data_IF_845537980213
#
_entry.id   IF_845537980213
#
_cell.length_a   1.000
_cell.length_b   1.000
_cell.length_c   1.000
_cell.angle_alpha   90.00
_cell.angle_beta   90.00
_cell.angle_gamma   90.00
#
_symmetry.space_group_name_H-M   'P 1'
#
loop_
_entity.id
_entity.type
_entity.pdbx_description
1 polymer ?
#
# COMPACT_ATOMS: atom_id res chain seq x y z
N UNK A 1 -26.40 -25.67 -32.02
CA UNK A 1 -25.78 -25.19 -32.06
C UNK A 1 -25.68 -23.19 -31.26
N UNK A 2 -25.57 -23.52 -29.88
CA UNK A 2 -26.08 -22.21 -29.02
C UNK A 2 -24.56 -21.24 -28.61
N UNK A 3 -24.19 -20.67 -29.50
CA UNK A 3 -23.20 -19.98 -28.78
C UNK A 3 -22.97 -18.72 -28.30
N UNK A 4 -23.15 -19.26 -26.78
CA UNK A 4 -23.05 -17.83 -25.59
C UNK A 4 -22.13 -16.95 -26.10
N UNK A 5 -22.00 -15.54 -26.07
CA UNK A 5 -20.97 -14.52 -26.22
C UNK A 5 -20.37 -14.78 -25.11
N UNK A 6 -19.08 -15.11 -24.66
CA UNK A 6 -19.00 -14.70 -23.62
C UNK A 6 -18.94 -12.67 -23.30
N UNK A 7 -19.26 -12.16 -22.56
CA UNK A 7 -19.62 -11.21 -21.76
C UNK A 7 -17.82 -10.96 -21.13
N UNK A 8 -16.85 -10.54 -22.21
CA UNK A 8 -15.80 -9.74 -21.67
C UNK A 8 -16.45 -8.20 -20.89
N UNK A 9 -16.52 -8.73 -19.40
CA UNK A 9 -16.63 -7.24 -18.56
C UNK A 9 -15.29 -7.22 -19.23
N UNK A 10 -15.31 -5.74 -19.65
CA UNK A 10 -14.22 -4.46 -19.89
C UNK A 10 -14.24 -4.21 -18.18
N UNK A 11 -13.59 -4.56 -17.52
CA UNK A 11 -13.53 -3.79 -16.18
C UNK A 11 -13.01 -2.59 -16.79
N UNK A 12 -13.92 -1.50 -16.94
CA UNK A 12 -13.65 -0.13 -16.88
C UNK A 12 -12.17 0.15 -15.86
N UNK A 13 -10.59 0.42 -16.39
CA UNK A 13 -9.84 0.75 -15.54
C UNK A 13 -10.44 1.99 -14.65
N UNK A 14 -10.84 1.51 -13.37
CA UNK A 14 -10.70 2.95 -12.69
C UNK A 14 -9.87 3.45 -12.85
N UNK A 15 -9.77 4.80 -12.50
CA UNK A 15 -8.15 5.90 -12.62
C UNK A 15 -8.19 5.95 -11.18
N UNK A 16 -6.75 5.03 -10.75
CA UNK A 16 -6.16 5.30 -9.86
C UNK A 16 -6.10 6.61 -8.73
N UNK A 17 -6.63 6.15 -7.72
CA UNK A 17 -6.67 7.26 -6.46
C UNK A 17 -5.10 6.93 -5.63
N UNK A 18 -4.44 8.51 -5.10
CA UNK A 18 -3.31 8.33 -4.76
C UNK A 18 -3.54 10.03 -3.47
N UNK A 19 -3.52 8.79 -2.58
CA UNK A 19 -3.49 9.71 -1.40
C UNK A 19 -1.53 10.25 -0.96
N UNK A 20 -1.34 11.81 -0.45
CA UNK A 20 0.04 12.07 -0.07
C UNK A 20 -0.51 12.33 1.14
N UNK A 21 0.09 11.76 2.10
CA UNK A 21 -0.16 11.96 3.76
C UNK A 21 1.44 12.22 4.30
N UNK A 22 1.00 12.79 5.33
CA UNK A 22 2.28 13.03 6.03
C UNK A 22 2.02 13.70 7.42
N UNK A 23 2.87 14.52 8.44
CA UNK A 23 3.18 15.37 9.43
C UNK A 23 2.85 17.05 8.71
N UNK A 24 2.31 17.41 9.28
CA UNK A 24 2.18 19.24 8.65
C UNK A 24 4.02 19.23 8.30
N UNK A 25 4.24 20.67 7.50
CA UNK A 25 5.67 20.48 7.14
C UNK A 25 6.66 20.20 6.38
N UNK A 26 6.39 18.50 6.16
CA UNK A 26 6.94 17.68 5.81
C UNK A 26 7.27 17.80 3.87
N UNK A 27 6.39 18.84 3.46
CA UNK A 27 6.44 18.86 1.83
C UNK A 27 5.64 18.60 0.87
N UNK A 28 4.22 18.31 1.14
CA UNK A 28 3.02 18.19 0.80
C UNK A 28 2.30 18.17 -0.28
N UNK A 29 2.44 20.17 0.37
CA UNK A 29 1.91 21.19 -1.03
C UNK A 29 3.21 21.07 -2.04
N UNK A 30 4.57 21.03 -1.92
CA UNK A 30 5.65 21.62 -2.45
C UNK A 30 5.81 20.44 -3.28
N UNK A 31 5.21 19.10 -3.05
CA UNK A 31 5.37 17.82 -3.87
C UNK A 31 4.00 17.67 -4.56
N UNK A 32 2.58 18.05 -4.62
CA UNK A 32 1.88 18.48 -5.18
C UNK A 32 2.16 19.53 -6.24
N UNK A 33 2.54 20.31 -5.70
CA UNK A 33 2.70 21.82 -6.66
C UNK A 33 3.87 21.41 -7.88
N UNK A 34 4.77 20.76 -7.11
CA UNK A 34 5.94 19.94 -8.28
C UNK A 34 5.20 19.08 -9.53
N UNK A 35 4.45 18.33 -9.02
CA UNK A 35 4.14 17.48 -10.05
C UNK A 35 3.12 18.11 -10.73
N UNK A 36 2.32 18.88 -10.10
CA UNK A 36 1.23 19.88 -10.97
C UNK A 36 2.00 20.59 -12.19
N UNK A 37 3.41 20.95 -11.59
CA UNK A 37 4.31 21.80 -12.81
C UNK A 37 5.13 21.36 -13.86
N UNK A 38 5.23 20.01 -13.31
CA UNK A 38 5.81 19.00 -14.30
C UNK A 38 4.98 17.93 -14.77
N UNK A 39 3.70 17.91 -15.51
CA UNK A 39 3.30 17.08 -16.13
C UNK A 39 1.88 18.28 -16.75
N UNK A 40 1.40 17.95 -17.22
CA UNK A 40 -0.13 17.96 -18.03
C UNK A 40 -0.81 17.56 -17.07
N UNK A 41 -1.59 18.59 -16.59
CA UNK A 41 -3.21 18.66 -15.77
C UNK A 41 -4.02 18.59 -16.42
N UNK A 42 -5.26 17.87 -16.22
CA UNK A 42 -6.47 17.86 -16.61
C UNK A 42 -7.36 18.31 -15.29
N UNK A 43 -7.15 19.73 -15.63
CA UNK A 43 -8.25 19.88 -13.86
C UNK A 43 -9.72 19.43 -14.17
N UNK A 44 -10.03 18.43 -13.89
CA UNK A 44 -11.51 18.10 -14.41
C UNK A 44 -11.64 18.61 -12.95
N UNK A 45 -12.47 19.66 -12.50
CA UNK A 45 -13.73 19.49 -11.09
C UNK A 45 -14.49 18.70 -11.38
N UNK A 46 -14.46 17.26 -10.80
CA UNK A 46 -14.98 16.38 -10.68
C UNK A 46 -15.53 17.18 -9.31
N UNK A 47 -16.94 17.95 -9.22
CA UNK A 47 -17.53 17.71 -8.11
C UNK A 47 -18.18 16.90 -7.71
N UNK A 48 -17.53 15.88 -6.74
CA UNK A 48 -17.88 14.79 -6.23
C UNK A 48 -18.93 15.30 -4.93
N UNK A 49 -19.93 15.24 -4.38
CA UNK A 49 -21.01 14.77 -3.44
C UNK A 49 -20.66 15.46 -2.20
N UNK A 50 -19.42 15.55 -1.53
CA UNK A 50 -18.89 16.59 -0.06
C UNK A 50 -18.41 17.47 -0.49
N UNK A 51 -18.72 18.68 -0.03
CA UNK A 51 -18.64 19.95 -0.08
C UNK A 51 -17.21 20.09 0.16
N UNK A 52 -16.17 19.85 0.14
CA UNK A 52 -14.76 20.48 0.85
C UNK A 52 -13.57 19.80 0.05
N UNK A 53 -13.50 18.69 -0.60
CA UNK A 53 -12.48 17.95 -1.62
C UNK A 53 -11.92 18.11 -2.83
N UNK A 54 -11.16 18.90 -3.47
CA UNK A 54 -11.08 18.30 -4.48
C UNK A 54 -9.80 18.40 -5.17
N UNK A 55 -10.13 17.08 -5.61
CA UNK A 55 -8.99 16.02 -5.95
C UNK A 55 -8.56 16.26 -7.76
N UNK A 56 -7.16 16.30 -8.04
CA UNK A 56 -6.82 16.94 -9.38
C UNK A 56 -6.27 15.26 -9.81
N UNK A 57 -6.67 15.47 -11.51
CA UNK A 57 -6.21 14.68 -12.36
C UNK A 57 -4.72 14.82 -13.03
N UNK A 58 -4.04 14.45 -12.79
CA UNK A 58 -2.76 14.39 -13.37
C UNK A 58 -1.93 13.45 -14.60
N UNK A 59 -1.66 13.75 -15.95
CA UNK A 59 -1.40 12.99 -16.58
C UNK A 59 0.44 12.65 -16.26
N UNK A 60 0.67 11.43 -16.43
CA UNK A 60 2.22 11.23 -16.37
C UNK A 60 2.52 10.09 -17.53
N UNK A 61 3.28 10.13 -18.55
CA UNK A 61 3.38 8.78 -19.32
C UNK A 61 2.38 8.38 -19.94
N UNK A 62 1.13 9.33 -20.57
CA UNK A 62 0.03 8.89 -20.95
C UNK A 62 -0.96 8.20 -20.24
N UNK A 63 -0.81 7.88 -18.77
CA UNK A 63 -1.23 7.08 -17.36
C UNK A 63 -2.24 8.17 -17.23
N UNK A 64 -3.18 8.20 -16.10
CA UNK A 64 -4.37 9.45 -15.22
C UNK A 64 -4.02 8.55 -13.78
N UNK A 65 -3.94 9.34 -13.40
CA UNK A 65 -4.16 9.66 -11.36
C UNK A 65 -5.07 10.79 -10.95
N UNK A 66 -5.68 10.19 -9.77
CA UNK A 66 -6.58 11.52 -9.05
C UNK A 66 -5.93 11.15 -7.88
N UNK A 67 -5.44 12.33 -7.52
CA UNK A 67 -4.58 13.19 -6.56
C UNK A 67 -5.71 13.23 -5.77
N UNK A 68 -5.73 12.76 -4.28
CA UNK A 68 -6.72 13.21 -3.49
C UNK A 68 -6.76 14.25 -2.32
N UNK A 69 -7.63 15.06 -1.98
CA UNK A 69 -7.54 16.16 -1.19
C UNK A 69 -6.46 17.41 -1.49
N UNK A 70 -6.11 17.45 -2.84
CA UNK A 70 -5.39 18.70 -3.37
C UNK A 70 -5.67 19.84 -3.05
N UNK A 71 -6.57 20.61 -2.78
CA UNK A 71 -6.90 21.56 -2.46
C UNK A 71 -6.61 21.67 -1.01
N UNK A 72 -6.91 21.38 -0.10
CA UNK A 72 -6.43 21.48 1.10
C UNK A 72 -4.70 21.52 1.05
N UNK A 73 -4.11 20.97 0.66
CA UNK A 73 -3.00 21.00 0.40
C UNK A 73 -2.25 22.27 -0.57
N UNK A 74 -3.27 22.94 -1.32
CA UNK A 74 -2.56 24.38 -2.48
C UNK A 74 -3.20 25.38 -1.12
N UNK A 75 -4.30 25.26 -0.46
CA UNK A 75 -4.17 26.38 0.78
C UNK A 75 -3.11 26.42 1.87
N UNK A 76 -2.10 27.54 1.62
CA UNK A 76 -1.55 27.95 2.86
C UNK A 76 -2.59 28.50 4.18
N UNK A 77 -2.78 27.90 4.84
CA UNK A 77 -3.73 28.39 5.57
C UNK A 77 -2.72 28.39 7.70
N UNK A 78 -3.44 29.88 7.66
CA UNK A 78 -2.27 30.92 8.70
C UNK A 78 -3.25 30.05 10.33
N UNK A 79 -3.62 29.25 10.57
CA UNK A 79 -4.21 29.16 11.66
C UNK A 79 -4.06 27.75 12.33
N UNK A 80 -3.30 27.90 13.20
CA UNK A 80 -2.20 27.25 14.06
C UNK A 80 -2.83 25.70 15.09
N UNK A 81 -3.84 25.90 15.59
CA UNK A 81 -4.43 25.25 16.40
C UNK A 81 -5.53 24.54 16.72
N UNK A 82 -6.40 24.36 15.91
CA UNK A 82 -8.06 23.44 15.21
C UNK A 82 -7.16 22.41 14.36
N UNK A 83 -6.18 22.88 13.88
CA UNK A 83 -6.00 22.03 12.58
C UNK A 83 -5.38 20.87 13.15
N UNK A 84 -4.92 20.10 13.88
CA UNK A 84 -4.26 18.74 14.44
C UNK A 84 -5.13 18.04 13.99
N UNK A 85 -6.71 18.32 14.96
CA UNK A 85 -8.12 17.27 14.67
C UNK A 85 -8.37 17.13 13.23
N UNK A 86 -8.58 18.25 12.55
CA UNK A 86 -8.64 18.07 11.34
C UNK A 86 -8.03 17.90 10.64
N UNK A 87 -6.71 17.91 10.71
CA UNK A 87 -5.54 17.06 9.96
C UNK A 87 -5.35 15.67 9.77
N UNK A 88 -5.92 14.55 11.12
CA UNK A 88 -5.70 13.69 11.07
C UNK A 88 -7.39 13.31 10.69
N UNK A 89 -8.63 13.69 10.79
CA UNK A 89 -10.00 13.81 9.95
C UNK A 89 -9.54 13.21 8.86
N UNK A 90 -9.23 14.64 8.13
CA UNK A 90 -8.97 14.53 6.33
C UNK A 90 -7.50 12.95 6.22
N UNK A 91 -6.38 13.22 6.79
CA UNK A 91 -5.66 12.07 6.76
C UNK A 91 -6.51 10.34 6.74
N UNK A 92 -7.35 10.17 7.60
CA UNK A 92 -8.31 9.25 7.39
C UNK A 92 -9.37 9.01 6.39
N UNK A 93 -9.99 10.15 6.30
CA UNK A 93 -10.46 10.10 4.51
C UNK A 93 -9.85 10.40 3.39
N UNK A 94 -8.70 10.63 3.23
CA UNK A 94 -7.55 10.40 2.42
C UNK A 94 -7.45 9.01 1.79
N UNK A 95 -6.91 8.88 3.04
CA UNK A 95 -6.45 6.97 3.02
C UNK A 95 -7.35 6.13 2.55
N UNK A 96 -8.80 6.58 3.19
CA UNK A 96 -9.95 5.02 2.83
C UNK A 96 -10.24 5.78 1.34
N UNK A 97 -10.33 6.70 0.65
CA UNK A 97 -10.44 6.89 -0.93
C UNK A 97 -9.16 6.57 -1.32
N UNK A 98 -8.09 6.72 -0.95
CA UNK A 98 -7.35 6.25 -2.05
C UNK A 98 -6.66 4.28 -2.66
N UNK A 99 -6.31 4.40 -3.51
CA UNK A 99 -5.51 2.97 -3.99
C UNK A 99 -4.05 3.00 -3.35
N UNK A 100 -2.73 4.09 -3.42
CA UNK A 100 -2.35 4.15 -3.02
C UNK A 100 -2.06 5.39 -1.99
N UNK A 101 -1.53 4.85 -1.01
CA UNK A 101 -0.77 6.14 0.11
C UNK A 101 0.99 6.17 -0.01
N UNK A 102 1.31 7.49 -0.31
CA UNK A 102 2.23 8.22 -0.57
C UNK A 102 2.33 9.39 1.00
N UNK A 103 3.21 8.01 1.99
CA UNK A 103 3.61 8.64 3.24
C UNK A 103 5.01 9.44 3.26
N UNK A 104 5.15 11.11 2.84
CA UNK A 104 5.79 11.99 3.39
C UNK A 104 6.66 11.77 4.81
N UNK A 105 7.76 11.31 4.34
CA UNK A 105 8.73 11.85 5.78
C UNK A 105 9.58 13.07 5.76
N UNK A 106 9.75 13.48 6.57
CA UNK A 106 10.92 15.15 6.53
C UNK A 106 12.67 14.17 7.05
N UNK A 107 13.10 14.14 5.84
CA UNK A 107 14.45 13.87 5.80
C UNK A 107 15.24 14.65 6.94
N UNK A 108 14.96 15.45 7.39
CA UNK A 108 15.65 16.34 8.38
C UNK A 108 15.60 16.29 10.04
N UNK A 109 14.21 15.39 10.23
CA UNK A 109 13.82 15.57 11.41
C UNK A 109 13.89 13.80 11.39
N UNK A 110 13.44 12.80 10.57
CA UNK A 110 13.47 11.28 10.05
C UNK A 110 12.46 10.96 10.60
N UNK A 111 12.03 9.59 10.58
CA UNK A 111 10.87 8.86 10.84
C UNK A 111 10.74 9.24 12.74
N UNK A 112 9.07 9.27 12.51
CA UNK A 112 9.02 9.76 13.99
C UNK A 112 7.46 8.99 14.22
N UNK A 113 7.07 8.87 15.63
CA UNK A 113 5.79 7.69 15.89
C UNK A 113 4.32 8.44 15.21
N UNK A 114 4.40 9.60 14.81
CA UNK A 114 3.41 10.27 13.98
C UNK A 114 3.50 9.90 12.77
N UNK A 115 4.39 9.92 12.07
CA UNK A 115 4.51 8.93 11.16
C UNK A 115 4.05 7.61 10.79
N UNK A 116 4.63 7.25 12.16
CA UNK A 116 4.01 5.40 12.09
C UNK A 116 2.71 5.58 12.34
N UNK A 117 1.77 6.60 12.96
CA UNK A 117 0.49 6.35 13.56
C UNK A 117 -0.27 6.38 11.61
N UNK A 118 0.67 7.68 11.07
CA UNK A 118 -0.51 7.93 10.29
C UNK A 118 -0.41 6.31 9.23
N UNK A 119 0.86 5.86 8.83
CA UNK A 119 0.97 4.81 7.92
C UNK A 119 0.52 3.13 8.47
N UNK A 120 0.37 2.94 10.27
CA UNK A 120 -0.90 2.10 10.77
C UNK A 120 -2.40 2.25 10.44
N UNK A 121 -2.82 3.46 9.71
CA UNK A 121 -4.18 3.88 9.44
C UNK A 121 -4.02 3.36 8.06
N UNK A 122 -3.62 3.75 6.98
CA UNK A 122 -2.93 2.71 5.69
C UNK A 122 -3.09 1.57 5.60
N UNK A 123 -1.78 1.34 6.20
CA UNK A 123 -2.37 -0.27 6.72
C UNK A 123 -3.05 -1.03 6.76
N UNK A 124 -4.13 -0.80 8.12
CA UNK A 124 -5.23 -1.36 8.60
C UNK A 124 -6.32 -1.42 7.48
N UNK A 125 -6.20 -0.56 7.08
CA UNK A 125 -7.43 -0.33 5.75
C UNK A 125 -7.18 -0.87 4.35
N UNK A 126 -5.74 -1.92 4.01
CA UNK A 126 -5.19 -2.72 3.13
C UNK A 126 -4.90 -1.66 2.07
N UNK A 127 -4.15 -0.68 2.15
CA UNK A 127 -3.68 0.30 0.91
C UNK A 127 -2.87 0.17 0.79
N UNK A 128 -2.07 0.48 -0.39
CA UNK A 128 -0.64 0.33 -1.04
C UNK A 128 -0.06 1.20 -0.40
N UNK A 129 1.49 1.12 -0.26
CA UNK A 129 1.93 2.10 0.73
C UNK A 129 3.43 2.45 0.11
N UNK A 130 3.59 3.39 -0.18
CA UNK A 130 5.27 4.23 -0.64
C UNK A 130 5.53 5.11 0.62
N UNK A 131 7.01 4.89 1.04
CA UNK A 131 7.38 5.97 2.08
C UNK A 131 8.44 6.89 1.40
N UNK A 132 7.78 7.89 1.20
CA UNK A 132 8.98 9.03 0.33
C UNK A 132 9.57 9.52 1.72
N UNK A 133 11.21 9.61 1.41
CA UNK A 133 11.31 10.48 2.16
C UNK A 133 11.82 11.79 1.70
N UNK A 134 11.59 12.92 1.88
CA UNK A 134 11.29 13.95 1.27
C UNK A 134 12.18 14.84 1.67
N UNK A 135 12.96 15.95 1.52
CA UNK A 135 14.00 16.92 1.03
C UNK A 135 15.33 16.29 1.75
N UNK A 136 15.25 15.63 0.90
CA UNK A 136 16.68 14.45 0.99
C UNK A 136 18.27 15.58 0.27
N UNK A 137 17.25 16.85 -0.70
CA UNK A 137 18.37 17.25 -0.87
C UNK A 137 18.88 18.29 0.19
N UNK A 138 18.49 18.45 1.48
CA UNK A 138 18.84 19.30 2.22
C UNK A 138 20.02 18.93 3.08
N UNK A 139 19.90 17.17 3.28
CA UNK A 139 21.04 16.59 4.04
C UNK A 139 22.75 16.26 3.74
N UNK A 140 23.10 16.55 4.66
CA UNK A 140 24.51 16.12 4.58
C UNK A 140 24.89 14.81 4.34
N UNK A 141 25.26 14.47 3.28
CA UNK A 141 25.49 12.90 3.12
C UNK A 141 26.58 12.11 2.81
N UNK A 142 26.92 11.20 3.22
CA UNK A 142 28.08 9.89 2.89
C UNK A 142 27.02 8.53 2.32
N UNK A 143 28.14 8.13 1.78
CA UNK A 143 27.99 6.60 1.22
C UNK A 143 27.07 5.83 2.07
N UNK A 144 27.05 5.93 3.43
CA UNK A 144 26.05 5.11 4.47
C UNK A 144 24.59 5.79 4.80
N UNK A 145 24.72 7.12 4.34
CA UNK A 145 23.18 7.87 5.05
C UNK A 145 22.11 7.43 4.27
N UNK A 146 22.25 6.93 3.03
CA UNK A 146 20.81 6.25 2.49
C UNK A 146 21.01 5.05 3.28
N UNK A 147 21.52 3.87 3.71
CA UNK A 147 21.73 2.83 4.73
C UNK A 147 20.83 3.07 5.88
N UNK A 148 21.35 3.83 6.84
CA UNK A 148 21.16 4.11 8.36
C UNK A 148 19.89 5.01 8.38
N UNK A 149 19.61 5.88 7.14
CA UNK A 149 17.83 5.95 6.63
C UNK A 149 17.08 5.34 6.60
N UNK A 150 18.04 4.06 5.87
CA UNK A 150 16.83 2.95 5.71
C UNK A 150 16.22 2.03 6.34
N UNK A 151 17.24 1.43 7.53
CA UNK A 151 17.19 0.78 8.43
C UNK A 151 16.58 1.31 9.55
N UNK A 152 16.61 2.75 9.77
CA UNK A 152 15.71 3.36 11.17
C UNK A 152 14.42 3.23 10.46
N UNK A 153 13.65 3.66 8.82
CA UNK A 153 12.23 3.70 8.78
C UNK A 153 11.92 1.85 8.58
N UNK A 154 12.95 1.03 8.53
CA UNK A 154 12.62 -0.34 8.40
C UNK A 154 12.39 -0.64 9.91
N UNK A 155 13.00 -0.07 11.06
CA UNK A 155 12.76 -0.70 12.07
C UNK A 155 11.85 0.00 13.04
N UNK A 156 11.06 0.76 12.76
CA UNK A 156 10.14 2.33 13.34
C UNK A 156 9.01 1.80 12.90
N UNK A 157 9.09 1.25 11.27
CA UNK A 157 7.71 0.77 10.33
C UNK A 157 8.00 -0.65 10.31
N UNK A 158 8.60 -1.78 11.05
CA UNK A 158 8.78 -2.81 11.04
C UNK A 158 7.29 -3.79 10.75
N UNK A 159 6.35 -3.51 11.19
CA UNK A 159 4.63 -4.07 10.56
C UNK A 159 4.64 -3.96 8.82
N UNK A 160 5.43 -3.03 8.24
CA UNK A 160 5.36 -3.01 6.75
C UNK A 160 6.07 -3.20 6.09
N UNK A 161 7.15 -4.24 6.16
CA UNK A 161 8.31 -4.20 5.35
C UNK A 161 8.21 -4.46 4.01
N UNK A 162 6.94 -4.56 3.88
CA UNK A 162 6.75 -4.73 2.15
C UNK A 162 6.53 -3.00 1.31
N UNK A 163 6.69 -2.37 2.69
CA UNK A 163 6.04 -0.59 1.97
C UNK A 163 7.76 -0.46 0.78
N UNK A 164 7.18 0.15 0.08
CA UNK A 164 8.52 1.11 -0.96
C UNK A 164 8.82 2.07 -0.15
N UNK A 165 10.10 2.02 -0.25
CA UNK A 165 11.00 3.00 0.05
C UNK A 165 11.62 4.26 -0.79
N UNK A 166 11.32 5.35 -1.34
CA UNK A 166 12.24 6.39 -1.76
C UNK A 166 12.36 7.41 -1.24
N UNK A 167 13.56 8.15 -1.89
CA UNK A 167 14.08 9.34 -1.21
C UNK A 167 14.01 10.55 -2.86
N UNK A 168 13.36 11.21 -2.15
CA UNK A 168 12.81 12.62 -3.01
C UNK A 168 13.29 13.89 -2.92
N UNK A 169 13.38 15.05 -3.55
CA UNK A 169 13.22 16.28 -3.43
C UNK A 169 12.34 16.69 -3.90
N UNK A 170 10.91 17.23 -3.01
CA UNK A 170 9.87 17.83 -3.74
C UNK A 170 10.26 19.34 -4.45
N UNK A 171 11.16 19.73 -3.06
CA UNK A 171 11.83 21.48 -3.80
C UNK A 171 12.55 21.17 -5.83
N UNK A 172 13.80 19.86 -5.60
CA UNK A 172 14.43 20.28 -7.08
C UNK A 172 14.00 19.53 -7.97
N UNK A 173 13.00 18.36 -7.68
CA UNK A 173 12.18 17.45 -8.67
C UNK A 173 12.77 16.21 -8.55
N UNK A 174 14.10 15.88 -7.73
CA UNK A 174 15.12 14.85 -7.36
C UNK A 174 14.19 13.44 -7.63
N UNK A 175 13.86 12.42 -8.43
CA UNK A 175 13.40 11.08 -8.23
C UNK A 175 11.76 11.49 -8.42
N UNK A 176 11.23 12.59 -8.88
CA UNK A 176 10.18 12.38 -8.85
C UNK A 176 9.48 11.56 -10.35
N UNK A 177 10.25 11.09 -11.20
CA UNK A 177 9.59 10.34 -12.31
C UNK A 177 9.91 8.39 -11.28
N UNK A 178 10.19 8.61 -11.05
CA UNK A 178 10.85 7.36 -9.85
C UNK A 178 9.30 6.88 -8.80
N UNK A 179 8.78 7.98 -8.29
CA UNK A 179 7.47 7.69 -7.98
C UNK A 179 6.18 7.51 -8.52
N UNK A 180 6.07 7.74 -9.64
CA UNK A 180 5.42 7.37 -10.68
C UNK A 180 5.59 5.86 -10.91
N UNK A 181 6.66 6.00 -11.38
CA UNK A 181 6.92 3.90 -11.67
C UNK A 181 6.84 3.29 -10.34
N UNK A 182 6.85 3.76 -9.36
CA UNK A 182 6.80 2.99 -8.34
C UNK A 182 5.57 2.98 -7.88
N UNK A 183 4.30 3.89 -8.04
CA UNK A 183 3.03 3.83 -7.53
C UNK A 183 2.07 2.52 -8.96
N UNK A 184 2.58 2.47 -10.18
CA UNK A 184 2.02 1.88 -11.06
C UNK A 184 2.81 0.57 -10.47
N UNK A 185 4.09 0.20 -10.24
CA UNK A 185 4.49 -1.30 -9.49
C UNK A 185 3.21 -1.74 -8.54
N UNK A 186 3.53 -0.74 -7.60
CA UNK A 186 2.64 -1.10 -6.42
C UNK A 186 1.00 -1.68 -6.82
N UNK A 187 0.17 -0.84 -7.57
CA UNK A 187 -0.91 -0.95 -8.46
C UNK A 187 -1.09 -2.12 -8.98
N UNK A 188 0.03 -2.75 -9.93
CA UNK A 188 0.45 -3.86 -10.78
C UNK A 188 -0.26 -5.13 -9.48
N UNK A 189 1.25 -4.75 -8.66
CA UNK A 189 1.02 -5.64 -7.13
C UNK A 189 -0.12 -5.86 -6.66
N UNK A 190 -0.99 -4.83 -6.11
CA UNK A 190 -2.51 -4.88 -5.98
C UNK A 190 -3.55 -5.88 -6.87
N UNK A 191 -3.40 -5.06 -8.00
CA UNK A 191 -4.01 -6.13 -9.01
C UNK A 191 -3.93 -7.75 -9.26
N UNK A 192 -3.00 -7.91 -8.80
CA UNK A 192 -2.13 -9.57 -9.53
C UNK A 192 -2.92 -10.38 -8.82
N UNK A 193 -3.37 -11.38 -9.89
CA UNK A 193 -3.98 -12.26 -9.58
C UNK A 193 -3.13 -13.84 -9.56
N UNK A 194 -3.02 -14.59 -8.46
CA UNK A 194 -2.14 -15.65 -8.69
C UNK A 194 -2.70 -16.94 -9.12
N UNK A 195 -3.13 -18.21 -10.08
CA UNK A 195 -4.02 -19.03 -9.88
C UNK A 195 -3.47 -20.25 -8.63
N UNK A 196 -4.57 -20.41 -8.82
CA UNK A 196 -4.96 -21.61 -7.30
C UNK A 196 -4.01 -22.85 -7.40
N UNK A 197 -3.55 -23.31 -8.53
CA UNK A 197 -2.88 -24.44 -8.62
C UNK A 197 -1.50 -23.79 -8.52
N UNK A 198 -0.72 -22.59 -8.85
CA UNK A 198 0.47 -22.50 -8.79
C UNK A 198 0.76 -22.31 -7.31
N UNK A 199 -0.27 -21.13 -6.25
CA UNK A 199 -0.15 -21.11 -5.17
C UNK A 199 -0.41 -22.47 -4.27
N UNK A 200 -1.04 -23.25 -4.63
CA UNK A 200 -1.03 -24.50 -3.87
C UNK A 200 0.41 -25.23 -4.33
N UNK A 201 1.06 -25.55 -5.31
CA UNK A 201 2.32 -25.77 -5.45
C UNK A 201 3.73 -25.44 -4.32
N UNK A 202 3.21 -23.81 -3.83
CA UNK A 202 3.89 -22.85 -3.44
C UNK A 202 3.49 -23.29 -1.85
N UNK A 203 2.13 -23.72 -1.46
CA UNK A 203 1.85 -23.83 -0.36
C UNK A 203 2.44 -25.35 0.03
N UNK A 204 2.32 -25.83 -0.94
CA UNK A 204 3.01 -27.52 -0.71
C UNK A 204 4.50 -27.77 -0.15
N UNK A 205 5.86 -26.62 -1.02
CA UNK A 205 6.93 -26.59 -0.67
C UNK A 205 6.84 -25.93 0.41
N UNK A 206 6.36 -24.84 0.71
CA UNK A 206 6.39 -24.44 1.85
C UNK A 206 5.66 -25.30 3.34
N UNK A 207 5.33 -25.95 2.94
CA UNK A 207 5.20 -26.90 4.42
C UNK A 207 5.96 -27.80 4.41
N UNK A 208 6.53 -28.58 3.22
CA UNK A 208 7.67 -29.43 3.25
C UNK A 208 8.93 -28.70 3.94
N UNK A 209 9.23 -27.51 3.87
CA UNK A 209 10.45 -26.83 4.18
C UNK A 209 10.14 -26.58 5.31
N UNK A 210 9.25 -26.52 6.12
CA UNK A 210 8.56 -26.22 7.31
C UNK A 210 7.35 -26.48 8.12
N UNK A 211 7.32 -27.88 8.92
CA UNK A 211 6.07 -28.44 9.03
C UNK A 211 4.99 -27.57 9.67
N UNK A 212 3.63 -27.71 9.40
CA UNK A 212 2.99 -27.07 10.03
C UNK A 212 2.84 -26.90 11.23
N UNK A 213 2.42 -26.37 12.36
CA UNK A 213 2.52 -26.09 13.81
C UNK A 213 1.28 -27.55 14.27
N UNK A 214 2.22 -28.14 15.51
CA UNK A 214 1.06 -29.01 16.45
C UNK A 214 0.81 -28.44 18.20
N UNK A 215 -0.21 -28.68 18.66
CA UNK A 215 -0.84 -28.35 19.44
C UNK A 215 -1.22 -29.43 20.22
N UNK A 216 -1.07 -29.80 21.56
CA UNK A 216 -1.42 -30.88 22.67
C UNK A 216 -2.02 -32.15 21.74
N UNK A 217 -1.19 -32.39 21.00
CA UNK A 217 -0.92 -33.76 19.68
C UNK A 217 -1.83 -33.61 18.51
N UNK A 218 -2.56 -32.30 18.58
CA UNK A 218 -3.30 -32.08 17.53
C UNK A 218 -2.21 -30.98 16.48
N UNK A 219 -2.50 -31.62 15.28
CA UNK A 219 -1.37 -31.31 13.90
C UNK A 219 -2.43 -30.36 13.50
N UNK A 220 -1.94 -29.09 12.79
CA UNK A 220 -2.70 -28.48 11.84
C UNK A 220 -2.53 -29.10 10.46
N UNK A 221 -3.24 -29.27 9.83
CA UNK A 221 -3.88 -29.62 8.10
C UNK A 221 -3.96 -28.71 7.98
N UNK A 222 -3.50 -28.61 6.52
CA UNK A 222 -3.65 -27.24 5.40
C UNK A 222 -3.97 -28.02 4.18
N UNK A 223 -5.20 -27.77 3.64
CA UNK A 223 -5.73 -28.43 2.97
C UNK A 223 -5.46 -27.46 1.51
N UNK A 224 -6.14 -26.74 1.46
CA UNK A 224 -5.40 -25.25 -0.04
C UNK A 224 -5.81 -24.12 0.57
N UNK A 225 -5.10 -23.16 -0.60
CA UNK A 225 -5.32 -22.21 -0.69
C UNK A 225 -5.54 -21.13 -1.92
N UNK A 226 -6.30 -20.34 -1.69
CA UNK A 226 -6.85 -19.59 -2.80
C UNK A 226 -7.16 -17.99 -2.31
N UNK A 227 -6.71 -17.45 -3.70
CA UNK A 227 -6.84 -15.92 -3.81
C UNK A 227 -8.05 -15.51 -3.65
N UNK A 228 -8.98 -14.73 -3.22
CA UNK A 228 -10.71 -14.22 -3.42
C UNK A 228 -10.79 -12.94 -3.95
N UNK A 229 -9.65 -12.08 -3.75
CA UNK A 229 -9.78 -10.90 -4.63
C UNK A 229 -8.26 -10.17 -4.34
N UNK A 230 -8.64 -8.90 -5.07
CA UNK A 230 -7.52 -7.71 -5.01
C UNK A 230 -7.48 -6.33 -4.45
N UNK A 231 -6.88 -5.87 -4.07
CA UNK A 231 -7.26 -4.52 -3.69
C UNK A 231 -7.34 -4.09 -2.07
N UNK A 232 -7.15 -5.16 -1.01
CA UNK A 232 -5.43 -6.00 -1.04
C UNK A 232 -5.77 -6.95 -1.52
N UNK A 233 -4.94 -7.88 -1.97
CA UNK A 233 -4.43 -9.44 -2.75
C UNK A 233 -5.28 -10.28 -1.04
N UNK A 234 -6.28 -11.05 -1.10
CA UNK A 234 -6.46 -11.56 0.11
C UNK A 234 -7.10 -13.12 -0.15
N UNK A 235 -6.16 -14.07 0.73
CA UNK A 235 -5.68 -15.48 0.61
C UNK A 235 -6.99 -16.00 1.41
N UNK A 236 -7.30 -16.82 1.20
CA UNK A 236 -8.24 -18.11 1.81
C UNK A 236 -7.67 -19.06 2.23
N UNK A 237 -6.55 -19.75 3.39
CA UNK A 237 -6.30 -20.68 3.38
C UNK A 237 -7.35 -21.86 4.40
N UNK A 238 -7.72 -22.69 4.02
CA UNK A 238 -8.48 -23.90 4.59
C UNK A 238 -7.63 -24.70 5.57
N UNK A 239 -8.23 -24.88 6.35
CA UNK A 239 -7.46 -25.82 7.51
C UNK A 239 -8.33 -26.63 8.32
N UNK A 240 -8.02 -27.58 9.10
CA UNK A 240 -8.66 -28.50 9.98
C UNK A 240 -9.20 -27.98 11.01
N UNK A 241 -8.53 -27.07 11.85
CA UNK A 241 -8.39 -26.09 13.59
C UNK A 241 -8.29 -24.67 13.06
N UNK A 242 -9.17 -23.77 13.18
CA UNK A 242 -8.27 -22.19 12.92
C UNK A 242 -7.13 -21.85 14.08
N UNK A 243 -7.42 -22.76 15.44
CA UNK A 243 -6.71 -21.99 16.46
C UNK A 243 -5.52 -22.89 16.51
N UNK A 244 -4.84 -24.11 15.62
CA UNK A 244 -4.01 -24.26 15.37
C UNK A 244 -2.82 -23.47 14.36
N UNK A 245 -3.48 -22.29 14.08
CA UNK A 245 -2.99 -21.31 12.64
C UNK A 245 -2.10 -20.23 13.34
N UNK A 246 -1.32 -20.53 14.06
CA UNK A 246 -0.47 -19.31 14.94
C UNK A 246 -0.26 -18.54 13.81
N UNK A 247 -0.29 -16.88 14.33
CA UNK A 247 0.09 -15.96 13.29
C UNK A 247 1.72 -16.36 12.93
N UNK A 248 2.65 -16.91 13.27
CA UNK A 248 4.02 -16.84 13.21
C UNK A 248 4.00 -17.66 12.11
N UNK A 249 3.27 -18.67 11.77
CA UNK A 249 2.97 -19.34 10.51
C UNK A 249 2.66 -18.92 9.42
N UNK A 250 1.11 -18.03 9.65
CA UNK A 250 0.80 -17.01 8.85
C UNK A 250 2.05 -16.29 7.95
N UNK A 251 2.60 -15.52 8.85
CA UNK A 251 3.34 -14.97 8.78
C UNK A 251 4.50 -15.62 7.58
N UNK A 252 4.79 -16.57 8.01
CA UNK A 252 5.49 -17.36 6.98
C UNK A 252 5.86 -17.82 5.83
N UNK A 253 4.31 -18.05 5.38
CA UNK A 253 3.58 -18.40 4.36
C UNK A 253 3.12 -17.25 3.62
N UNK A 254 3.19 -15.94 4.48
CA UNK A 254 3.27 -14.68 3.40
C UNK A 254 4.32 -14.46 3.14
N UNK A 255 5.42 -14.81 3.87
CA UNK A 255 6.91 -14.49 3.01
C UNK A 255 7.26 -14.78 2.06
N UNK A 256 6.72 -16.86 1.91
CA UNK A 256 6.58 -17.37 0.95
C UNK A 256 6.61 -17.21 -0.26
N UNK A 257 4.93 -16.31 -0.15
CA UNK A 257 4.57 -15.93 -1.04
C UNK A 257 4.67 -15.13 -1.76
N UNK A 258 5.47 -14.11 -1.11
CA UNK A 258 6.30 -12.54 -1.29
C UNK A 258 7.17 -12.70 -2.26
N UNK A 259 8.32 -14.22 -1.49
CA UNK A 259 9.49 -14.56 -2.29
C UNK A 259 9.45 -15.06 -3.52
N UNK A 260 8.16 -15.46 -4.21
CA UNK A 260 7.19 -16.21 -5.10
C UNK A 260 6.82 -15.53 -6.21
N UNK A 261 6.07 -14.36 -5.61
CA UNK A 261 5.15 -13.36 -6.49
C UNK A 261 5.65 -12.05 -6.49
N UNK A 262 6.06 -11.40 -5.54
CA UNK A 262 6.56 -10.24 -4.98
C UNK A 262 5.63 -9.42 -4.37
N UNK A 263 4.64 -8.79 -4.44
CA UNK A 263 3.49 -8.41 -3.92
C UNK A 263 4.32 -7.21 -3.41
N UNK A 264 5.26 -6.28 -3.71
CA UNK A 264 5.46 -5.06 -2.83
C UNK A 264 4.58 -3.63 -2.92
N UNK A 265 4.80 -3.39 -2.04
CA UNK A 265 3.96 -1.78 -1.71
C UNK A 265 2.70 -2.40 -1.25
N UNK A 266 2.38 -3.56 -1.44
CA UNK A 266 0.95 -4.09 -0.71
C UNK A 266 0.92 -5.26 -0.27
N UNK A 267 0.32 -4.83 1.23
CA UNK A 267 -0.42 -5.57 2.24
C UNK A 267 -0.99 -6.84 1.46
N UNK A 268 -1.20 -7.93 2.52
CA UNK A 268 -1.47 -9.21 1.65
C UNK A 268 -2.65 -9.40 3.13
N UNK A 269 -3.74 -9.86 2.97
CA UNK A 269 -4.84 -10.00 3.98
C UNK A 269 -4.85 -11.73 3.69
N UNK A 270 -4.62 -12.55 5.15
CA UNK A 270 -4.96 -13.87 4.87
C UNK A 270 -6.37 -14.14 6.13
N UNK A 271 -7.36 -15.05 5.19
CA UNK A 271 -8.77 -15.27 6.06
C UNK A 271 -8.46 -17.23 6.22
N UNK A 272 -8.73 -17.53 7.47
CA UNK A 272 -8.73 -19.01 8.01
C UNK A 272 -9.27 -19.57 7.99
N UNK A 273 -10.01 -20.24 7.33
CA UNK A 273 -11.34 -21.35 7.01
C UNK A 273 -11.09 -22.37 7.99
N UNK A 274 -11.95 -23.06 8.40
CA UNK A 274 -11.90 -24.16 8.89
C UNK A 274 -13.14 -25.30 7.83
N UNK A 275 -12.51 -26.24 7.27
CA UNK A 275 -13.49 -27.22 6.35
C UNK A 275 -13.47 -29.01 7.23
N UNK A 276 -14.72 -28.73 7.87
CA UNK A 276 -14.85 -29.85 8.35
C UNK A 276 -14.61 -31.22 7.22
N UNK A 277 -14.19 -32.20 7.71
CA UNK A 277 -14.02 -33.14 7.19
C UNK A 277 -15.38 -33.74 7.38
N UNK A 278 -16.10 -34.50 6.26
CA UNK A 278 -17.52 -34.76 6.44
C UNK A 278 -17.13 -36.60 6.65
N UNK A 279 -17.88 -36.13 8.14
CA UNK A 279 -17.52 -38.09 8.06
C UNK A 279 -18.54 -38.81 7.17
N UNK A 280 -17.13 -39.68 6.16
CA UNK A 280 -17.95 -40.70 5.48
C UNK A 280 -18.46 -41.59 6.48
#
# INVERSE_FOLDING_TARGET
GYFDPEMENEEESEIPRIAIVGKPNVGKSSLVNKLLGSNRVIVSDIAGTTRDAIDTTIMHNGNEYIFIDTAGLRKKNKIKEELERYSIIRTVSAVERADVVVLLIDATEGVTEQDAKIAGIAHERGKGMIIAVNKWDALEKDDKTIYRFTEKVRNTLAYMPYAELLFISAKTGQRLPKLFETIDMVLQYQNLRVQTGVLNEILTEAMAMQQPPSDRGKRLKIYYMTQVSVKPPTFVIFVNDKELMHFSYVRYLENKIRESFGFRGTPLKFIIRERKEKEQ
#
